data_IF_265173928213
#
_entry.id   IF_265173928213
#
_cell.length_a   1.000
_cell.length_b   1.000
_cell.length_c   1.000
_cell.angle_alpha   90.00
_cell.angle_beta   90.00
_cell.angle_gamma   90.00
#
_symmetry.space_group_name_H-M   'P 1'
#
loop_
_entity.id
_entity.type
_entity.pdbx_description
1 polymer ?
#
# COMPACT_ATOMS: atom_id res chain seq x y z
N UNK A 1 48.98 -6.83 -27.03
CA UNK A 1 49.92 -7.72 -26.41
C UNK A 1 49.52 -6.97 -25.03
N UNK A 2 48.46 -7.30 -23.49
CA UNK A 2 48.66 -8.61 -23.37
C UNK A 2 47.37 -8.28 -22.56
N UNK A 3 46.06 -8.74 -22.38
CA UNK A 3 45.04 -8.77 -21.56
C UNK A 3 45.28 -10.04 -20.31
N UNK A 4 45.39 -9.32 -19.04
CA UNK A 4 45.49 -10.55 -17.77
C UNK A 4 44.10 -10.63 -17.26
N UNK A 5 43.38 -11.65 -17.83
CA UNK A 5 42.40 -12.37 -17.68
C UNK A 5 42.31 -13.18 -15.91
N UNK A 6 41.65 -12.86 -15.06
CA UNK A 6 42.03 -13.99 -13.63
C UNK A 6 40.53 -14.48 -13.69
N UNK A 7 40.26 -15.38 -13.41
CA UNK A 7 39.04 -15.97 -13.27
C UNK A 7 39.10 -16.35 -11.52
N UNK A 8 37.76 -16.22 -11.05
CA UNK A 8 37.79 -16.05 -10.28
C UNK A 8 35.72 -16.67 -10.13
N UNK A 9 36.31 -18.82 -9.73
CA UNK A 9 34.86 -19.38 -9.24
C UNK A 9 34.23 -18.70 -7.79
N UNK A 10 32.89 -18.48 -8.08
CA UNK A 10 32.28 -18.53 -6.59
C UNK A 10 31.69 -19.69 -5.59
N UNK A 11 32.35 -20.02 -5.13
CA UNK A 11 31.47 -21.15 -4.08
C UNK A 11 30.10 -20.77 -3.42
N UNK A 12 29.40 -21.45 -3.40
CA UNK A 12 27.74 -21.45 -2.13
C UNK A 12 28.20 -21.00 -1.04
N UNK A 13 27.86 -20.30 -0.55
CA UNK A 13 27.11 -20.66 1.29
C UNK A 13 26.14 -19.93 1.31
N UNK A 14 25.21 -20.87 1.38
CA UNK A 14 23.50 -20.18 2.25
C UNK A 14 23.42 -20.56 3.78
N UNK A 15 23.74 -19.05 4.25
CA UNK A 15 23.40 -19.22 5.71
C UNK A 15 22.00 -17.99 6.33
N UNK A 16 21.28 -18.93 6.84
CA UNK A 16 21.91 -19.05 8.30
C UNK A 16 20.53 -18.25 9.17
N UNK A 17 19.37 -18.75 9.23
CA UNK A 17 18.53 -18.11 10.65
C UNK A 17 17.39 -19.01 10.91
N UNK A 18 18.03 -20.36 11.94
CA UNK A 18 17.00 -21.10 12.28
C UNK A 18 17.41 -21.17 13.73
N UNK A 19 16.36 -21.09 14.80
CA UNK A 19 17.07 -20.43 15.78
C UNK A 19 16.91 -22.35 16.94
N UNK A 20 17.76 -22.59 18.08
CA UNK A 20 17.90 -23.30 18.96
C UNK A 20 16.51 -24.06 19.33
N UNK A 21 16.23 -25.27 19.44
CA UNK A 21 16.70 -26.32 20.72
C UNK A 21 16.09 -25.93 21.94
N UNK A 22 15.24 -27.11 22.82
CA UNK A 22 15.23 -28.35 23.18
C UNK A 22 14.47 -28.78 23.56
N UNK A 23 13.83 -29.98 23.36
CA UNK A 23 13.12 -30.84 24.35
C UNK A 23 12.14 -32.02 24.24
N UNK A 24 12.79 -33.40 24.42
CA UNK A 24 12.30 -34.78 24.48
C UNK A 24 11.53 -34.73 25.33
N UNK A 25 10.53 -35.81 25.07
CA UNK A 25 10.28 -36.87 25.25
C UNK A 25 9.35 -38.02 24.53
N UNK A 26 9.69 -39.20 24.80
CA UNK A 26 8.88 -40.35 24.64
C UNK A 26 7.92 -40.87 25.11
N UNK A 27 7.06 -41.06 23.89
CA UNK A 27 6.31 -41.92 24.74
C UNK A 27 5.04 -42.85 23.70
N UNK A 28 5.01 -43.94 23.52
CA UNK A 28 3.85 -44.80 22.83
C UNK A 28 2.56 -44.30 23.22
N UNK A 29 1.69 -44.33 22.44
CA UNK A 29 0.42 -44.37 22.94
C UNK A 29 -0.47 -44.05 21.80
N UNK A 30 -1.31 -45.20 21.80
CA UNK A 30 -2.39 -45.52 20.87
C UNK A 30 -3.23 -44.16 21.01
N UNK A 31 -3.95 -43.14 20.31
CA UNK A 31 -4.90 -42.37 20.26
C UNK A 31 -5.32 -42.04 19.12
N UNK A 32 -6.67 -41.64 19.00
CA UNK A 32 -7.35 -41.53 18.07
C UNK A 32 -7.18 -40.31 17.45
N UNK A 33 -7.27 -41.41 15.88
CA UNK A 33 -7.30 -40.00 14.53
C UNK A 33 -8.45 -39.56 14.18
N UNK A 34 -8.71 -38.32 15.17
CA UNK A 34 -9.26 -37.15 15.34
C UNK A 34 -9.11 -36.74 13.79
N UNK A 35 -9.91 -37.13 12.93
CA UNK A 35 -9.85 -36.24 11.66
C UNK A 35 -10.02 -34.61 11.57
N UNK A 36 -8.70 -34.21 11.19
CA UNK A 36 -8.47 -32.40 11.20
C UNK A 36 -9.41 -32.25 9.93
N UNK A 37 -10.84 -32.09 10.38
CA UNK A 37 -11.92 -31.37 9.34
C UNK A 37 -11.59 -29.68 9.21
N UNK A 38 -10.73 -29.52 8.20
CA UNK A 38 -9.94 -28.53 8.22
C UNK A 38 -11.18 -27.40 7.31
N UNK A 39 -12.02 -27.24 8.27
CA UNK A 39 -13.04 -25.46 8.09
C UNK A 39 -12.07 -25.41 6.93
N UNK A 40 -12.83 -24.82 5.02
CA UNK A 40 -11.88 -24.29 4.79
C UNK A 40 -11.70 -23.05 5.18
N UNK A 41 -10.59 -22.67 5.23
CA UNK A 41 -10.03 -21.18 5.37
C UNK A 41 -10.51 -20.19 4.19
N UNK A 42 -11.80 -19.61 4.84
CA UNK A 42 -12.20 -18.45 4.09
C UNK A 42 -10.87 -17.36 4.41
N UNK A 43 -10.68 -17.08 2.81
CA UNK A 43 -9.58 -16.57 2.29
C UNK A 43 -9.32 -15.50 3.48
N UNK A 44 -8.54 -15.51 4.16
CA UNK A 44 -8.80 -14.41 5.59
C UNK A 44 -8.37 -13.23 4.89
N UNK A 45 -9.85 -12.69 5.06
CA UNK A 45 -9.61 -11.22 5.19
C UNK A 45 -8.86 -10.42 5.84
N UNK A 46 -8.28 -9.16 5.56
CA UNK A 46 -7.32 -8.75 6.45
C UNK A 46 -7.65 -8.24 8.08
N UNK A 47 -7.09 -8.91 8.70
CA UNK A 47 -7.22 -8.62 10.37
C UNK A 47 -7.23 -7.56 10.98
N UNK A 48 -8.08 -6.27 11.53
CA UNK A 48 -7.75 -5.10 11.91
C UNK A 48 -7.83 -5.01 13.91
N UNK A 49 -6.92 -4.86 14.28
CA UNK A 49 -7.27 -4.84 15.55
C UNK A 49 -7.33 -3.50 16.01
N UNK A 50 -7.83 -3.27 17.57
CA UNK A 50 -8.86 -2.25 17.78
C UNK A 50 -7.81 -0.66 17.49
N UNK A 51 -6.50 -1.03 17.46
CA UNK A 51 -5.30 -0.25 18.00
C UNK A 51 -5.26 0.46 16.55
N UNK A 52 -5.42 -0.70 15.42
CA UNK A 52 -4.93 -0.10 13.96
C UNK A 52 -6.07 0.96 13.30
N UNK A 53 -7.52 -0.07 13.70
CA UNK A 53 -9.02 0.81 13.24
C UNK A 53 -8.65 2.14 14.21
N UNK A 54 -8.96 2.74 15.42
CA UNK A 54 -9.23 3.89 16.17
C UNK A 54 -7.64 4.51 15.49
N UNK A 55 -6.73 4.17 15.10
CA UNK A 55 -5.15 4.92 14.63
C UNK A 55 -5.60 5.21 13.32
N UNK A 56 -6.65 4.71 12.41
CA UNK A 56 -6.96 5.30 11.06
C UNK A 56 -7.97 6.08 11.15
N UNK A 57 -9.35 5.44 12.14
CA UNK A 57 -9.96 6.65 12.27
C UNK A 57 -9.24 8.18 12.81
N UNK A 58 -8.64 8.09 13.51
CA UNK A 58 -7.86 9.54 14.05
C UNK A 58 -7.21 10.06 13.25
N UNK A 59 -6.26 9.17 12.44
CA UNK A 59 -5.58 10.18 11.44
C UNK A 59 -6.28 10.69 10.16
N UNK A 60 -7.54 10.06 9.61
CA UNK A 60 -8.56 10.70 8.80
C UNK A 60 -9.53 12.07 9.72
N UNK A 61 -9.35 12.00 10.67
CA UNK A 61 -10.13 12.79 11.43
C UNK A 61 -9.70 14.18 11.44
N UNK A 62 -8.04 14.10 11.49
CA UNK A 62 -7.32 15.35 11.60
C UNK A 62 -6.87 15.82 10.49
N UNK A 63 -6.95 14.85 9.30
CA UNK A 63 -6.09 15.03 7.92
C UNK A 63 -7.06 16.77 7.39
N UNK A 64 -5.90 17.60 6.65
CA UNK A 64 -7.09 18.72 5.98
C UNK A 64 -7.22 17.89 4.30
N UNK A 65 -7.86 17.77 3.81
CA UNK A 65 -8.14 16.99 2.82
C UNK A 65 -7.65 18.11 1.42
N UNK A 66 -8.36 19.19 1.29
CA UNK A 66 -7.91 20.34 0.48
C UNK A 66 -6.20 20.77 0.49
N UNK A 67 -6.06 20.40 2.26
CA UNK A 67 -4.01 20.05 1.75
C UNK A 67 -3.06 19.20 1.65
N UNK A 68 -3.74 17.89 1.68
CA UNK A 68 -3.06 16.44 1.94
C UNK A 68 -2.88 15.84 0.38
N UNK A 69 -4.68 16.58 0.29
CA UNK A 69 -4.93 15.61 -1.39
C UNK A 69 -4.03 16.25 -2.44
N UNK A 70 -3.52 17.25 -2.36
CA UNK A 70 -3.30 18.36 -3.58
C UNK A 70 -1.63 17.79 -3.47
N UNK A 71 -1.24 18.28 -2.14
CA UNK A 71 0.12 17.62 -1.87
C UNK A 71 0.86 16.13 -2.38
N UNK A 72 -0.39 15.49 -2.34
CA UNK A 72 0.33 14.15 -2.22
C UNK A 72 0.00 14.13 -3.47
N UNK A 73 -0.96 14.11 -4.74
CA UNK A 73 -0.89 13.95 -6.14
C UNK A 73 -0.04 14.41 -6.70
N UNK A 74 -0.03 16.03 -6.32
CA UNK A 74 1.33 17.13 -6.89
C UNK A 74 2.64 16.35 -6.87
N UNK A 75 3.01 15.90 -5.51
CA UNK A 75 4.15 15.24 -5.37
C UNK A 75 4.12 13.99 -6.25
N UNK A 76 3.07 13.24 -6.05
CA UNK A 76 3.66 11.89 -7.42
C UNK A 76 3.34 12.19 -8.97
N UNK A 77 2.96 13.43 -9.30
CA UNK A 77 3.28 13.74 -10.41
C UNK A 77 4.75 14.48 -10.91
N UNK A 78 5.60 15.11 -9.93
CA UNK A 78 6.38 15.16 -9.88
C UNK A 78 7.37 14.14 -9.85
N UNK A 79 7.28 13.41 -8.66
CA UNK A 79 8.82 12.48 -8.13
C UNK A 79 8.39 11.44 -9.39
N UNK A 80 7.35 10.89 -9.54
CA UNK A 80 7.06 9.88 -10.90
C UNK A 80 6.39 10.34 -12.26
N UNK A 81 7.10 11.17 -13.07
CA UNK A 81 6.15 11.85 -14.29
C UNK A 81 5.76 11.57 -15.24
N UNK A 82 6.10 10.20 -15.35
CA UNK A 82 5.63 8.89 -15.96
C UNK A 82 3.96 9.27 -16.17
N UNK A 83 3.47 9.37 -14.59
CA UNK A 83 2.05 9.44 -14.07
C UNK A 83 1.37 10.50 -14.74
N UNK A 84 1.96 11.75 -15.03
CA UNK A 84 1.09 12.38 -16.09
C UNK A 84 0.59 12.29 -17.28
N UNK A 85 0.92 11.30 -18.18
CA UNK A 85 0.22 10.69 -19.13
C UNK A 85 -1.11 10.14 -18.74
N UNK A 86 -1.84 10.31 -17.79
CA UNK A 86 -2.97 9.95 -16.79
C UNK A 86 -4.01 11.39 -16.94
N UNK A 87 -3.55 12.77 -16.82
CA UNK A 87 -3.92 13.84 -16.58
C UNK A 87 -3.47 14.63 -17.75
N UNK A 88 -4.34 13.99 -18.67
CA UNK A 88 -4.01 15.12 -20.37
C UNK A 88 -4.86 15.96 -20.33
N UNK A 89 -6.02 16.10 -19.52
CA UNK A 89 -7.18 17.29 -19.51
C UNK A 89 -6.80 17.84 -18.29
N UNK A 90 -5.87 17.68 -17.15
CA UNK A 90 -5.50 19.22 -16.68
C UNK A 90 -4.83 19.90 -16.95
N UNK A 91 -4.47 20.54 -17.87
CA UNK A 91 -3.87 21.76 -18.36
C UNK A 91 -2.14 21.51 -18.27
N UNK A 92 -1.84 22.64 -17.66
CA UNK A 92 0.14 22.71 -18.33
C UNK A 92 0.09 22.02 -16.59
N UNK A 93 1.41 20.70 -16.87
CA UNK A 93 1.63 19.75 -15.41
C UNK A 93 3.32 19.81 -15.96
N UNK A 94 4.02 21.01 -16.71
CA UNK A 94 5.26 21.14 -17.35
C UNK A 94 6.06 20.89 -16.33
N UNK A 95 6.06 21.68 -15.13
CA UNK A 95 7.18 21.78 -14.01
C UNK A 95 6.33 21.98 -12.80
N UNK A 96 7.47 21.69 -12.03
CA UNK A 96 6.93 21.36 -10.63
C UNK A 96 5.95 22.29 -9.91
N UNK A 97 6.18 23.85 -10.32
CA UNK A 97 4.99 25.05 -9.56
C UNK A 97 4.47 25.59 -11.00
N UNK A 98 3.99 24.98 -11.75
CA UNK A 98 2.69 24.29 -12.78
C UNK A 98 1.89 23.54 -12.34
N UNK A 99 2.65 22.07 -11.80
CA UNK A 99 1.82 21.18 -11.12
C UNK A 99 1.10 21.12 -9.72
N UNK A 100 1.86 22.39 -8.84
CA UNK A 100 1.69 22.34 -7.62
C UNK A 100 0.44 23.56 -7.14
N UNK A 101 0.74 24.71 -8.38
CA UNK A 101 -0.22 25.25 -8.57
C UNK A 101 -1.64 25.13 -8.91
N UNK A 102 -1.61 23.86 -9.71
CA UNK A 102 -2.85 23.20 -10.88
C UNK A 102 -4.34 23.12 -9.98
N UNK A 103 -5.37 24.01 -10.47
CA UNK A 103 -6.50 23.87 -9.57
C UNK A 103 -6.99 22.56 -9.84
N UNK A 104 -7.09 21.75 -10.78
CA UNK A 104 -7.31 20.33 -11.49
C UNK A 104 -7.00 19.19 -10.22
N UNK A 105 -5.33 19.60 -10.22
CA UNK A 105 -4.42 18.21 -9.73
C UNK A 105 -5.03 18.51 -7.82
N UNK A 106 -5.56 19.80 -7.44
CA UNK A 106 -6.14 19.85 -6.37
C UNK A 106 -7.23 19.01 -6.14
N UNK A 107 -8.05 19.44 -7.05
CA UNK A 107 -9.39 19.04 -6.83
C UNK A 107 -9.42 17.82 -6.88
N UNK A 108 -8.39 16.90 -8.25
CA UNK A 108 -8.33 15.55 -7.85
C UNK A 108 -7.54 14.85 -7.11
N UNK A 109 -6.82 15.45 -6.45
CA UNK A 109 -5.72 15.15 -5.19
C UNK A 109 -6.90 15.07 -4.05
N UNK A 110 -8.15 15.77 -3.74
CA UNK A 110 -8.92 15.66 -2.77
C UNK A 110 -9.78 14.67 -3.47
N UNK A 111 -10.24 14.27 -4.83
CA UNK A 111 -11.20 13.17 -4.68
C UNK A 111 -10.43 11.92 -4.49
N UNK A 112 -9.69 11.79 -4.34
CA UNK A 112 -8.53 10.96 -3.78
C UNK A 112 -8.65 10.13 -2.36
N UNK A 113 -8.49 11.46 -1.88
CA UNK A 113 -8.45 11.22 -0.55
C UNK A 113 -9.89 11.14 0.35
N UNK A 114 -11.00 11.61 -0.45
CA UNK A 114 -12.73 11.28 -0.39
C UNK A 114 -13.07 9.63 -0.48
N UNK A 115 -12.29 9.29 -1.74
CA UNK A 115 -12.41 7.82 -2.31
C UNK A 115 -11.85 6.84 -0.92
N UNK A 116 -10.90 7.55 -0.48
CA UNK A 116 -10.64 6.71 0.81
C UNK A 116 -11.54 6.69 1.82
N UNK A 117 -12.27 7.54 2.34
CA UNK A 117 -13.37 7.25 3.39
C UNK A 117 -14.13 6.43 3.08
N UNK A 118 -14.63 5.82 1.80
CA UNK A 118 -14.95 4.67 1.92
C UNK A 118 -14.36 3.67 2.40
N UNK A 119 -12.79 3.01 2.12
CA UNK A 119 -12.30 2.50 2.89
C UNK A 119 -12.46 2.54 4.40
N UNK A 120 -11.95 3.83 5.22
CA UNK A 120 -12.21 3.37 6.66
C UNK A 120 -13.84 3.68 7.06
N UNK A 121 -14.44 3.84 6.55
CA UNK A 121 -15.77 3.31 6.39
C UNK A 121 -16.13 1.35 6.98
N UNK A 122 -15.37 1.04 5.95
CA UNK A 122 -15.89 -0.24 5.14
C UNK A 122 -14.13 -1.15 5.35
N UNK A 123 -13.81 -1.09 6.49
CA UNK A 123 -12.36 -1.67 7.08
C UNK A 123 -12.52 -3.18 6.69
N UNK A 124 -13.34 -3.70 6.93
CA UNK A 124 -13.75 -5.13 7.17
C UNK A 124 -14.14 -5.86 5.54
N UNK A 125 -13.97 -4.58 4.76
CA UNK A 125 -15.02 -5.16 3.15
C UNK A 125 -14.39 -3.99 2.16
N UNK A 126 -12.98 -3.42 2.37
CA UNK A 126 -12.23 -2.61 1.64
C UNK A 126 -12.58 -3.27 -0.09
N UNK A 127 -12.42 -4.45 -0.37
CA UNK A 127 -12.28 -5.32 -1.49
C UNK A 127 -13.41 -5.34 -2.18
N UNK A 128 -14.26 -5.28 -1.56
CA UNK A 128 -15.89 -5.05 -2.10
C UNK A 128 -16.08 -3.95 -2.76
N UNK A 129 -15.53 -3.04 -1.66
CA UNK A 129 -15.99 -1.50 -1.80
C UNK A 129 -15.49 -0.98 -2.94
N UNK A 130 -14.11 -1.13 -3.56
CA UNK A 130 -13.67 -0.59 -4.47
C UNK A 130 -13.40 -1.92 -5.73
N UNK A 131 -14.31 -2.72 -5.74
CA UNK A 131 -14.28 -3.35 -6.73
C UNK A 131 -15.12 -2.86 -8.05
N UNK A 132 -15.60 -1.55 -7.95
CA UNK A 132 -16.08 -1.01 -9.59
C UNK A 132 -14.77 -0.12 -9.60
N UNK A 133 -14.88 0.77 -8.47
CA UNK A 133 -13.40 1.71 -8.68
C UNK A 133 -12.41 0.85 -9.42
N UNK A 134 -11.35 -0.46 -9.04
CA UNK A 134 -10.93 -1.09 -9.82
C UNK A 134 -11.13 -1.41 -11.38
N UNK A 135 -11.98 -1.80 -11.52
CA UNK A 135 -12.69 -1.78 -13.40
C UNK A 135 -12.45 -0.90 -13.86
N UNK A 136 -12.84 0.61 -13.05
CA UNK A 136 -12.43 1.95 -13.38
C UNK A 136 -10.88 2.70 -13.93
N UNK A 137 -10.69 2.08 -13.29
CA UNK A 137 -8.89 2.47 -13.00
C UNK A 137 -8.04 0.84 -14.42
N UNK A 138 -8.51 -0.04 -14.44
CA UNK A 138 -8.46 -0.84 -15.19
C UNK A 138 -8.90 -0.62 -16.84
N UNK A 139 -10.29 -0.70 -17.17
CA UNK A 139 -10.95 -0.76 -18.68
C UNK A 139 -11.32 0.62 -19.26
N UNK A 140 -11.17 1.90 -17.95
CA UNK A 140 -11.48 2.74 -18.45
C UNK A 140 -10.39 3.76 -18.80
N UNK A 141 -9.47 3.88 -17.41
CA UNK A 141 -8.33 4.83 -17.63
C UNK A 141 -7.37 4.10 -17.93
N UNK A 142 -7.29 3.09 -17.66
CA UNK A 142 -5.92 2.44 -18.09
C UNK A 142 -4.49 2.35 -17.51
N UNK A 143 -4.85 3.01 -16.45
CA UNK A 143 -3.44 3.43 -14.81
C UNK A 143 -3.23 1.57 -14.60
N UNK A 144 -1.75 1.40 -14.84
CA UNK A 144 -0.52 0.68 -14.55
C UNK A 144 -0.58 0.84 -12.91
N UNK A 145 -0.71 -0.58 -12.23
CA UNK A 145 -1.25 -1.09 -11.15
C UNK A 145 -0.06 -0.79 -10.08
N UNK A 146 1.34 -0.77 -10.55
CA UNK A 146 2.10 -0.54 -10.13
C UNK A 146 1.96 1.56 -9.53
N UNK A 147 1.24 2.09 -9.75
CA UNK A 147 1.20 3.24 -9.46
C UNK A 147 0.75 3.57 -8.41
N UNK A 148 -0.67 2.60 -7.95
CA UNK A 148 -1.18 3.03 -7.00
C UNK A 148 -0.33 2.70 -6.04
N UNK A 149 1.13 1.82 -5.66
CA UNK A 149 1.61 1.87 -4.99
C UNK A 149 2.29 3.31 -4.40
N UNK A 150 2.52 3.90 -5.69
CA UNK A 150 3.63 5.00 -6.00
C UNK A 150 2.56 6.42 -5.10
N UNK A 151 1.52 6.17 -5.60
CA UNK A 151 0.51 7.14 -4.80
C UNK A 151 0.22 7.15 -3.36
N UNK A 152 0.14 5.72 -2.93
CA UNK A 152 0.03 5.53 -1.50
C UNK A 152 1.75 5.78 -1.12
N UNK A 153 2.83 5.81 -1.03
CA UNK A 153 3.76 6.01 -0.64
C UNK A 153 3.81 7.53 -0.65
N UNK A 154 3.95 8.58 -1.89
CA UNK A 154 3.66 9.49 -1.71
C UNK A 154 2.63 10.26 -0.48
N UNK A 155 1.24 10.04 0.06
CA UNK A 155 0.10 10.15 0.69
C UNK A 155 0.80 9.87 1.89
N UNK A 156 1.71 8.69 2.29
CA UNK A 156 2.29 8.19 3.28
C UNK A 156 3.26 9.26 4.11
N UNK A 157 4.29 10.00 3.06
CA UNK A 157 5.13 11.09 3.42
C UNK A 157 4.52 12.13 3.76
N UNK A 158 3.48 12.91 2.73
CA UNK A 158 2.49 13.72 3.00
C UNK A 158 2.05 13.81 4.44
N UNK A 159 1.39 12.76 4.94
CA UNK A 159 0.48 12.97 6.03
C UNK A 159 1.46 12.10 7.20
N UNK A 160 3.01 11.94 7.00
CA UNK A 160 3.93 11.79 8.08
C UNK A 160 4.69 13.64 8.05
N UNK A 161 4.64 14.35 7.29
CA UNK A 161 4.99 15.58 7.66
C UNK A 161 3.88 16.30 8.06
N UNK A 162 2.23 16.27 7.85
CA UNK A 162 1.42 16.74 8.67
C UNK A 162 1.28 16.65 10.19
N UNK A 163 1.57 15.05 10.43
CA UNK A 163 1.40 14.76 11.94
C UNK A 163 3.15 14.95 12.38
N UNK A 164 4.33 15.16 11.84
CA UNK A 164 5.59 15.45 12.51
C UNK A 164 5.49 14.17 13.54
N UNK A 165 5.63 14.47 14.79
CA UNK A 165 6.08 13.72 15.70
C UNK A 165 5.42 12.49 16.19
N UNK A 166 3.98 13.08 15.94
CA UNK A 166 3.01 12.39 16.07
C UNK A 166 2.84 10.36 15.24
N UNK A 167 3.63 11.01 14.20
CA UNK A 167 3.42 9.65 13.11
C UNK A 167 4.70 8.86 13.50
N UNK A 168 4.18 8.00 15.08
CA UNK A 168 5.42 7.41 15.45
C UNK A 168 5.10 5.82 14.66
N UNK A 169 6.34 4.91 14.54
CA UNK A 169 6.42 3.67 13.99
C UNK A 169 5.19 2.80 14.29
N UNK A 170 4.35 2.49 15.22
CA UNK A 170 2.64 2.04 15.48
C UNK A 170 1.81 2.82 14.36
N UNK A 171 1.72 4.19 14.23
CA UNK A 171 0.46 4.65 13.88
C UNK A 171 1.19 4.34 12.14
N UNK A 172 2.56 4.66 11.46
CA UNK A 172 2.95 4.39 10.53
C UNK A 172 2.60 2.78 9.92
N UNK A 173 2.79 2.02 10.46
CA UNK A 173 2.49 0.83 10.12
C UNK A 173 1.29 0.39 10.31
N UNK A 174 0.58 1.31 11.04
CA UNK A 174 -1.28 0.98 11.17
C UNK A 174 -1.67 1.27 9.38
N UNK A 175 -0.78 2.60 9.18
CA UNK A 175 -1.38 3.87 8.19
C UNK A 175 -0.77 3.15 6.94
N UNK A 176 0.11 2.05 7.10
CA UNK A 176 0.76 1.57 5.21
C UNK A 176 -0.09 0.32 5.52
N UNK A 177 -0.71 -0.06 6.62
CA UNK A 177 -1.01 -1.71 5.84
C UNK A 177 -2.29 -1.34 5.43
N UNK A 178 -3.54 -0.18 5.77
CA UNK A 178 -4.35 0.31 5.42
C UNK A 178 -4.49 0.48 3.84
N UNK A 179 -3.17 1.37 3.70
CA UNK A 179 -3.15 1.62 2.13
C UNK A 179 -2.55 0.05 1.22
N UNK A 180 -1.72 -0.58 2.01
CA UNK A 180 -1.26 -1.90 1.24
C UNK A 180 -3.00 -2.40 0.84
N UNK A 181 -3.46 -2.55 1.64
CA UNK A 181 -5.12 -3.03 1.41
C UNK A 181 -6.17 -2.05 0.26
N UNK A 182 -5.75 -1.14 0.66
CA UNK A 182 -6.26 -0.28 -0.75
C UNK A 182 -6.02 -0.32 -1.73
N UNK A 183 -4.75 -0.38 -2.20
CA UNK A 183 -3.97 -1.01 -2.79
C UNK A 183 -4.45 -2.06 -3.80
N UNK A 184 -4.31 -3.40 -2.84
CA UNK A 184 -4.23 -4.63 -3.35
C UNK A 184 -6.10 -4.91 -3.91
N UNK A 185 -6.62 -3.88 -3.26
CA UNK A 185 -8.41 -4.10 -3.91
C UNK A 185 -8.46 -3.09 -5.20
N UNK A 186 -7.68 -1.91 -5.35
CA UNK A 186 -7.35 -1.40 -6.28
C UNK A 186 -7.02 -2.06 -7.62
N UNK A 187 -5.94 -3.19 -7.48
CA UNK A 187 -5.26 -3.83 -8.33
C UNK A 187 -6.29 -5.37 -8.46
N UNK A 188 -7.11 -4.91 -8.29
CA UNK A 188 -7.71 -6.80 -7.82
C UNK A 188 -8.66 -7.10 -9.37
N UNK A 189 -8.99 -5.66 -10.14
CA UNK A 189 -9.76 -5.97 -11.20
C UNK A 189 -8.71 -6.27 -12.24
N UNK A 190 -7.84 -5.96 -12.57
CA UNK A 190 -6.74 -6.00 -13.66
C UNK A 190 -6.47 -7.39 -14.24
N UNK A 191 -6.47 -7.38 -15.44
CA UNK A 191 -5.72 -8.67 -16.34
C UNK A 191 -5.21 -8.85 -17.00
#
# INVERSE_FOLDING_TARGET
MTQYTLQAHRPSNRCLWEGRRVALKVASGAGDLQTCTGKPRDSKMVEWTDFERATIVDIFSKMQYEVVGPAALARCLIVYPWTQRYFGNFGNLYNAAAISGNPMVAKHGTTILHGLDRAVKNMDNIKATYAELSVLHSEKLHVDPDNFKLLSDCLTVVVAAQLGKDFTGEVQAAFQKFLAVVVSALGRQYH
#
